data_IF_432798635564
#
_entry.id   IF_432798635564
#
_cell.length_a   1.000
_cell.length_b   1.000
_cell.length_c   1.000
_cell.angle_alpha   90.00
_cell.angle_beta   90.00
_cell.angle_gamma   90.00
#
_symmetry.space_group_name_H-M   'P 1'
#
loop_
_entity.id
_entity.type
_entity.pdbx_description
1 polymer ?
#
# COMPACT_ATOMS: atom_id res chain seq x y z
N UNK A 1 43.48 40.05 26.17
CA UNK A 1 42.12 38.90 25.26
C UNK A 1 41.15 38.75 25.96
N UNK A 2 39.62 39.07 25.85
CA UNK A 2 38.95 38.72 26.31
C UNK A 2 38.01 37.47 25.72
N UNK A 3 37.38 36.80 26.78
CA UNK A 3 37.15 35.02 26.44
C UNK A 3 36.18 35.26 27.44
N UNK A 4 35.20 36.13 26.99
CA UNK A 4 33.33 35.72 27.76
C UNK A 4 32.88 34.62 27.57
N UNK A 5 32.95 33.73 28.34
CA UNK A 5 32.24 32.67 28.69
C UNK A 5 30.77 32.42 29.38
N UNK A 6 30.07 33.06 28.81
CA UNK A 6 28.49 33.51 29.03
C UNK A 6 27.75 31.77 29.08
N UNK A 7 27.17 31.59 30.37
CA UNK A 7 26.81 30.30 30.50
C UNK A 7 25.06 30.68 30.04
N UNK A 8 24.56 29.95 28.88
CA UNK A 8 23.22 30.07 29.00
C UNK A 8 22.79 28.97 29.36
N UNK A 9 22.31 28.92 30.62
CA UNK A 9 21.66 27.85 31.37
C UNK A 9 20.06 27.88 30.13
N UNK A 10 19.86 26.88 29.24
CA UNK A 10 18.84 26.34 28.69
C UNK A 10 17.72 25.89 29.72
N UNK A 11 16.69 26.69 30.09
CA UNK A 11 15.56 25.82 30.64
C UNK A 11 15.19 25.06 29.51
N UNK A 12 15.09 23.91 30.29
CA UNK A 12 14.26 22.71 29.08
C UNK A 12 12.57 22.74 29.62
N UNK A 13 12.14 23.42 29.08
CA UNK A 13 10.64 23.44 29.52
C UNK A 13 9.84 21.89 29.04
N UNK A 14 9.77 20.91 30.02
CA UNK A 14 9.15 19.72 29.61
C UNK A 14 7.73 20.25 29.51
N UNK A 15 7.15 20.49 28.13
CA UNK A 15 5.74 20.02 27.67
C UNK A 15 5.23 18.50 28.21
N UNK A 16 3.80 18.97 29.17
CA UNK A 16 3.52 17.06 29.33
C UNK A 16 2.94 17.00 28.07
N UNK A 17 3.34 15.92 27.33
CA UNK A 17 2.60 15.33 26.39
C UNK A 17 1.57 14.80 27.12
N UNK A 18 -0.07 15.38 26.60
CA UNK A 18 -1.04 14.89 26.88
C UNK A 18 -1.72 13.80 26.28
N UNK A 19 -1.44 12.78 26.97
CA UNK A 19 -2.31 11.68 26.98
C UNK A 19 -3.40 11.48 26.56
N UNK A 20 -3.60 11.36 25.01
CA UNK A 20 -5.13 11.15 24.60
C UNK A 20 -5.90 9.99 24.93
N UNK A 21 -5.99 9.65 26.23
CA UNK A 21 -6.49 8.39 26.15
C UNK A 21 -8.38 8.81 25.87
N UNK A 22 -8.49 9.07 24.41
CA UNK A 22 -9.88 8.77 23.58
C UNK A 22 -9.48 7.23 23.27
N UNK A 23 -10.82 6.30 23.47
CA UNK A 23 -11.10 5.36 23.25
C UNK A 23 -10.95 5.37 21.21
N UNK A 24 -9.63 5.10 20.97
CA UNK A 24 -9.19 5.09 19.61
C UNK A 24 -10.21 4.35 19.06
N UNK A 25 -11.47 4.42 18.20
CA UNK A 25 -12.10 3.79 17.15
C UNK A 25 -11.11 3.64 16.18
N UNK A 26 -10.54 2.56 15.71
CA UNK A 26 -9.63 2.08 14.91
C UNK A 26 -9.99 2.96 13.44
N UNK A 27 -9.46 4.05 12.89
CA UNK A 27 -9.54 5.12 11.75
C UNK A 27 -10.54 3.61 10.94
N UNK A 28 -12.03 4.20 10.37
CA UNK A 28 -12.51 2.80 9.36
C UNK A 28 -11.69 3.18 8.07
N UNK A 29 -11.11 1.99 7.57
CA UNK A 29 -10.94 1.69 6.33
C UNK A 29 -10.81 2.73 4.96
N UNK A 30 -10.33 3.21 4.30
CA UNK A 30 -11.35 3.65 2.75
C UNK A 30 -11.73 2.65 2.34
N UNK A 31 -12.44 2.58 1.54
CA UNK A 31 -12.95 1.86 0.46
C UNK A 31 -12.07 1.52 -0.61
N UNK A 32 -11.30 0.02 -1.22
CA UNK A 32 -11.34 -0.37 -1.59
C UNK A 32 -11.52 0.07 -3.51
N UNK A 33 -13.00 0.37 -3.73
CA UNK A 33 -13.07 0.91 -4.63
C UNK A 33 -12.60 2.35 -4.97
N UNK A 34 -12.18 2.45 -4.54
CA UNK A 34 -11.39 4.20 -4.68
C UNK A 34 -10.96 4.03 -6.01
N UNK A 35 -9.46 3.31 -5.38
CA UNK A 35 -8.63 3.04 -6.43
C UNK A 35 -9.15 2.45 -7.91
N UNK A 36 -9.81 2.24 -8.07
CA UNK A 36 -10.82 1.72 -9.40
C UNK A 36 -11.00 3.55 -10.10
N UNK A 37 -11.18 4.39 -9.51
CA UNK A 37 -11.17 5.62 -10.07
C UNK A 37 -9.69 6.28 -10.80
N UNK A 38 -8.29 5.65 -10.57
CA UNK A 38 -7.29 6.12 -10.78
C UNK A 38 -7.29 5.24 -12.60
N UNK A 39 -6.76 6.36 -13.51
CA UNK A 39 -6.38 5.61 -14.80
C UNK A 39 -5.35 5.80 -15.38
N UNK A 40 -4.86 6.15 -14.37
CA UNK A 40 -2.85 6.63 -14.68
C UNK A 40 -2.53 5.13 -13.91
N UNK A 41 -1.33 4.73 -14.15
CA UNK A 41 -0.19 3.83 -13.86
C UNK A 41 0.21 4.54 -11.92
N UNK A 42 -0.55 3.44 -11.19
CA UNK A 42 0.36 3.42 -9.70
C UNK A 42 1.76 2.68 -9.89
N UNK A 43 2.72 3.25 -9.48
CA UNK A 43 3.90 3.55 -9.52
C UNK A 43 4.29 2.50 -7.60
N UNK A 44 4.97 1.41 -7.43
CA UNK A 44 4.98 1.54 -5.69
C UNK A 44 6.38 1.66 -5.65
N UNK A 45 5.80 2.78 -4.72
CA UNK A 45 6.90 3.51 -4.28
C UNK A 45 7.57 2.85 -2.99
N UNK A 46 7.10 2.13 -2.34
CA UNK A 46 7.13 1.89 -0.95
C UNK A 46 6.59 0.32 -0.90
N UNK A 47 7.63 -0.77 0.21
CA UNK A 47 6.71 -2.22 0.48
C UNK A 47 7.20 -2.19 1.73
N UNK A 48 6.47 -2.79 2.75
CA UNK A 48 7.10 -3.22 3.66
C UNK A 48 6.58 -4.85 3.82
N UNK A 49 7.79 -5.52 3.06
CA UNK A 49 7.72 -7.60 2.76
C UNK A 49 8.27 -8.02 3.94
N UNK A 50 7.71 -8.80 4.26
CA UNK A 50 8.50 -10.22 5.25
C UNK A 50 9.17 -11.22 4.57
N UNK A 51 9.24 -11.15 3.27
CA UNK A 51 10.33 -11.86 2.68
C UNK A 51 10.71 -11.05 1.54
N UNK A 52 11.87 -11.05 1.37
CA UNK A 52 13.07 -10.21 0.16
C UNK A 52 12.35 -10.98 -1.30
N UNK A 53 12.57 -9.57 -2.10
CA UNK A 53 11.97 -10.16 -3.71
C UNK A 53 13.18 -9.17 -4.88
N UNK A 54 13.48 -9.91 -5.31
CA UNK A 54 14.36 -9.13 -6.32
C UNK A 54 13.68 -8.15 -7.97
N UNK A 55 12.13 -8.50 -7.80
CA UNK A 55 11.39 -7.25 -8.41
C UNK A 55 11.62 -5.67 -8.54
N UNK A 56 11.89 -5.01 -9.05
CA UNK A 56 11.94 -3.25 -9.39
C UNK A 56 10.94 -2.86 -10.27
N UNK A 57 11.12 -1.53 -9.75
CA UNK A 57 10.09 -0.95 -10.78
C UNK A 57 9.03 -1.32 -11.19
N UNK A 58 8.09 -1.96 -9.69
CA UNK A 58 6.87 -2.64 -10.04
C UNK A 58 5.40 -1.23 -10.03
N UNK A 59 4.25 -1.66 -10.99
CA UNK A 59 3.64 -0.92 -11.49
C UNK A 59 2.35 -1.60 -11.92
N UNK A 60 1.20 -0.64 -12.01
CA UNK A 60 -0.18 -1.25 -11.66
C UNK A 60 -1.14 -0.47 -12.38
N UNK A 61 -1.43 -0.96 -13.81
CA UNK A 61 -2.26 0.05 -14.79
C UNK A 61 -3.87 -0.53 -14.79
N UNK A 62 -5.06 -0.37 -14.22
CA UNK A 62 -6.47 -0.60 -15.10
C UNK A 62 -6.27 -0.79 -16.71
N UNK A 63 -6.50 -1.81 -17.00
CA UNK A 63 -6.73 -2.15 -18.56
C UNK A 63 -8.12 -1.89 -19.06
N UNK A 64 -9.03 -2.47 -18.41
CA UNK A 64 -10.69 -2.60 -18.59
C UNK A 64 -11.33 -2.67 -17.52
N UNK A 65 -12.35 -2.45 -17.61
CA UNK A 65 -13.40 -2.40 -16.85
C UNK A 65 -14.76 -2.90 -17.10
N UNK A 66 -14.51 -4.76 -16.90
CA UNK A 66 -16.15 -5.32 -17.13
C UNK A 66 -17.05 -5.35 -16.57
N UNK A 67 -16.87 -4.71 -15.05
CA UNK A 67 -18.84 -4.48 -14.72
C UNK A 67 -18.00 -3.73 -13.50
N UNK A 68 -18.55 -2.89 -12.41
CA UNK A 68 -19.04 -2.29 -11.07
C UNK A 68 -17.80 -3.09 -10.35
N UNK A 69 -17.31 -4.07 -10.40
CA UNK A 69 -16.63 -5.05 -9.44
C UNK A 69 -15.72 -5.73 -9.94
N UNK A 70 -15.57 -5.76 -11.11
CA UNK A 70 -14.19 -6.87 -11.69
C UNK A 70 -13.57 -5.90 -13.26
N UNK A 71 -12.22 -6.21 -12.56
CA UNK A 71 -11.50 -4.86 -13.59
C UNK A 71 -10.32 -5.71 -14.32
N UNK A 72 -9.55 -5.66 -15.44
CA UNK A 72 -8.43 -6.23 -15.85
C UNK A 72 -7.50 -5.34 -15.37
N UNK A 73 -6.15 -6.06 -14.66
CA UNK A 73 -5.40 -4.85 -14.16
C UNK A 73 -4.13 -5.70 -15.13
N UNK A 74 -3.11 -4.76 -15.30
CA UNK A 74 -1.63 -4.74 -15.63
C UNK A 74 -0.95 -4.92 -14.88
N UNK A 75 0.25 -5.66 -14.38
CA UNK A 75 1.06 -5.33 -13.17
C UNK A 75 2.40 -5.59 -13.74
N UNK A 76 3.04 -4.97 -14.04
CA UNK A 76 4.35 -4.55 -14.73
C UNK A 76 5.52 -4.99 -13.48
N UNK A 77 7.03 -5.09 -13.50
CA UNK A 77 8.07 -5.26 -12.68
C UNK A 77 9.06 -5.80 -13.95
N UNK A 78 10.29 -4.81 -13.70
CA UNK A 78 11.41 -4.94 -13.77
C UNK A 78 11.96 -6.70 -12.95
N UNK A 79 12.36 -7.33 -13.77
CA UNK A 79 12.97 -8.41 -13.28
C UNK A 79 14.35 -8.61 -14.03
N UNK A 80 15.45 -9.24 -13.23
CA UNK A 80 16.54 -9.31 -14.00
C UNK A 80 16.76 -11.04 -14.79
N UNK A 81 16.84 -10.98 -15.86
CA UNK A 81 17.07 -12.11 -16.41
C UNK A 81 18.51 -11.88 -17.43
N UNK A 82 19.59 -12.47 -16.73
CA UNK A 82 20.88 -12.73 -16.80
C UNK A 82 21.50 -11.46 -16.50
N UNK A 83 22.32 -10.74 -17.44
CA UNK A 83 23.01 -9.71 -17.57
C UNK A 83 22.22 -8.12 -18.02
N UNK A 84 21.16 -8.41 -18.46
CA UNK A 84 19.91 -7.31 -18.91
C UNK A 84 18.52 -7.50 -18.19
N UNK A 85 18.12 -6.44 -17.26
CA UNK A 85 16.87 -6.26 -16.78
C UNK A 85 15.75 -6.21 -17.78
N UNK A 86 14.86 -6.51 -17.65
CA UNK A 86 13.73 -6.75 -18.26
C UNK A 86 11.99 -6.54 -17.96
N UNK A 87 11.21 -6.16 -18.29
CA UNK A 87 10.02 -6.04 -18.07
C UNK A 87 9.28 -6.66 -18.12
N UNK A 88 8.47 -7.66 -17.55
CA UNK A 88 7.28 -8.16 -17.00
C UNK A 88 6.13 -7.90 -16.95
N UNK A 89 5.32 -8.03 -18.06
CA UNK A 89 3.62 -7.80 -16.91
C UNK A 89 3.10 -8.92 -17.32
N UNK A 90 2.20 -9.06 -15.79
CA UNK A 90 1.27 -10.06 -15.31
C UNK A 90 -0.37 -9.06 -15.51
N UNK A 91 -1.26 -9.82 -16.53
CA UNK A 91 -2.36 -9.59 -16.47
C UNK A 91 -3.03 -10.41 -15.63
N UNK A 92 -4.09 -9.72 -14.53
CA UNK A 92 -4.94 -10.27 -13.84
C UNK A 92 -6.13 -9.52 -13.70
N UNK A 93 -7.42 -10.35 -13.72
CA UNK A 93 -8.68 -9.95 -12.90
C UNK A 93 -8.41 -9.86 -11.60
N UNK A 94 -9.07 -8.88 -11.16
CA UNK A 94 -9.18 -8.09 -9.83
C UNK A 94 -11.11 -7.78 -9.96
N UNK A 95 -11.08 -8.96 -8.85
CA UNK A 95 -12.88 -8.62 -8.21
C UNK A 95 -13.00 -8.01 -6.96
N UNK A 96 -13.47 -6.99 -6.71
CA UNK A 96 -13.77 -6.13 -5.35
C UNK A 96 -14.96 -7.07 -4.74
N UNK A 97 -14.73 -7.08 -3.68
CA UNK A 97 -15.75 -7.52 -3.15
C UNK A 97 -16.05 -7.09 -1.38
N UNK A 98 -17.32 -7.09 -1.21
CA UNK A 98 -17.64 -6.51 0.23
C UNK A 98 -16.92 -6.85 1.04
N UNK A 99 -16.94 -6.19 2.53
CA UNK A 99 -16.34 -6.86 3.40
C UNK A 99 -17.67 -7.04 4.56
N UNK A 100 -17.92 -8.48 5.20
CA UNK A 100 -19.16 -8.69 5.84
C UNK A 100 -19.71 -7.41 6.74
N UNK A 101 -21.35 -7.32 6.05
CA UNK A 101 -21.83 -6.15 6.03
C UNK A 101 -21.50 -4.96 6.18
N UNK A 102 -20.58 -4.07 5.08
CA UNK A 102 -20.46 -2.91 4.95
C UNK A 102 -20.23 -2.91 3.49
N UNK A 103 -20.32 -1.25 2.96
CA UNK A 103 -20.12 -0.60 1.92
C UNK A 103 -19.11 -0.55 1.71
N UNK A 104 -18.25 -1.05 2.55
CA UNK A 104 -16.07 -1.41 1.96
C UNK A 104 -15.71 -2.61 1.43
N UNK A 105 -15.41 -2.47 0.30
CA UNK A 105 -15.07 -3.36 -0.16
C UNK A 105 -13.35 -4.26 -0.17
N UNK A 106 -13.11 -5.00 -0.78
CA UNK A 106 -11.55 -5.50 -0.40
C UNK A 106 -11.54 -6.17 -2.06
N UNK A 107 -10.42 -6.07 -2.61
CA UNK A 107 -9.98 -6.53 -3.63
C UNK A 107 -9.15 -7.82 -4.27
N UNK A 108 -9.42 -8.82 -4.73
CA UNK A 108 -8.82 -10.05 -4.99
C UNK A 108 -8.55 -10.40 -6.24
N UNK A 109 -7.47 -11.11 -6.53
CA UNK A 109 -7.04 -11.62 -7.85
C UNK A 109 -6.08 -12.97 -7.25
N UNK A 110 -5.96 -13.70 -8.44
CA UNK A 110 -4.78 -15.14 -8.38
C UNK A 110 -3.80 -14.91 -9.20
N UNK A 111 -2.53 -14.71 -8.40
CA UNK A 111 -1.38 -14.48 -8.89
C UNK A 111 -1.16 -15.70 -9.88
N UNK A 112 -0.06 -15.52 -10.74
CA UNK A 112 0.66 -16.58 -12.06
C UNK A 112 0.69 -18.56 -10.92
N UNK A 113 1.21 -18.49 -9.98
CA UNK A 113 1.43 -19.43 -8.61
C UNK A 113 0.31 -19.81 -8.48
N UNK A 114 -1.20 -19.03 -8.65
CA UNK A 114 -2.17 -19.98 -7.90
C UNK A 114 -2.44 -19.07 -6.35
N UNK A 115 -1.30 -18.45 -6.40
CA UNK A 115 -1.64 -17.97 -5.38
C UNK A 115 -3.20 -17.15 -4.50
N UNK A 116 -3.79 -17.16 -4.15
CA UNK A 116 -4.75 -16.27 -3.73
C UNK A 116 -4.76 -15.07 -3.08
N UNK A 117 -4.46 -13.49 -3.71
CA UNK A 117 -4.29 -12.14 -3.18
C UNK A 117 -5.29 -11.48 -2.84
N UNK A 118 -5.24 -10.81 -1.07
CA UNK A 118 -6.68 -10.38 -0.79
C UNK A 118 -5.93 -9.01 -0.37
N UNK A 119 -6.30 -7.61 -0.98
CA UNK A 119 -5.49 -6.50 -0.75
C UNK A 119 -6.72 -5.55 0.18
N UNK A 120 -6.81 -4.75 0.84
CA UNK A 120 -7.49 -4.13 1.69
C UNK A 120 -6.89 -2.71 1.69
N UNK A 121 -7.50 -1.75 1.32
CA UNK A 121 -7.14 -0.60 1.80
C UNK A 121 -7.00 0.35 3.03
N UNK A 122 -5.48 0.75 3.28
CA UNK A 122 -5.53 1.31 5.19
C UNK A 122 -5.45 3.03 5.40
N UNK A 123 -5.15 3.27 4.17
CA UNK A 123 -5.30 4.63 3.77
C UNK A 123 -5.02 5.12 2.58
N UNK A 124 -5.42 6.61 2.72
CA UNK A 124 -5.41 6.99 1.22
C UNK A 124 -5.08 8.54 1.13
N UNK A 125 -4.52 9.09 0.28
CA UNK A 125 -4.38 10.63 0.16
C UNK A 125 -5.72 11.08 -0.10
N UNK A 126 -6.37 12.38 0.68
CA UNK A 126 -7.41 13.20 0.16
C UNK A 126 -7.38 13.34 -1.06
N UNK A 127 -6.33 13.50 -2.23
CA UNK A 127 -6.80 14.05 -3.02
C UNK A 127 -6.86 12.76 -4.12
N UNK A 128 -6.94 11.09 -3.54
CA UNK A 128 -6.55 9.65 -4.41
C UNK A 128 -5.27 10.18 -4.94
N UNK A 129 -4.39 10.74 -4.54
CA UNK A 129 -2.77 10.41 -5.29
C UNK A 129 -2.05 9.37 -5.11
N UNK A 130 -2.28 8.87 -3.74
CA UNK A 130 -1.74 7.98 -3.20
C UNK A 130 -2.41 6.74 -2.44
N UNK A 131 -2.12 6.07 -2.47
CA UNK A 131 -2.36 4.49 -1.28
C UNK A 131 -1.72 3.88 -0.54
N UNK A 132 -2.02 3.72 -0.09
CA UNK A 132 -1.69 2.63 1.68
C UNK A 132 -2.52 0.68 1.76
N UNK A 133 -2.06 0.08 1.03
CA UNK A 133 -2.72 -1.39 0.60
C UNK A 133 -2.21 -2.33 1.16
N UNK A 134 -2.62 -2.75 2.54
CA UNK A 134 -2.28 -4.14 2.87
C UNK A 134 -2.85 -5.52 2.12
N UNK A 135 -1.87 -6.10 2.03
CA UNK A 135 -1.72 -7.51 1.03
C UNK A 135 -1.31 -8.67 1.82
N UNK A 136 -2.76 -10.12 1.91
CA UNK A 136 -3.06 -10.89 2.66
C UNK A 136 -2.70 -12.15 1.11
N UNK A 137 -1.57 -12.69 1.56
CA UNK A 137 -1.65 -13.96 0.30
C UNK A 137 -2.06 -15.45 0.90
N UNK A 138 -2.53 -16.33 0.45
CA UNK A 138 -3.26 -17.64 0.75
C UNK A 138 -1.62 -18.48 1.35
N UNK A 139 -0.71 -17.83 0.24
CA UNK A 139 0.36 -19.32 0.71
C UNK A 139 1.46 -18.95 1.65
N UNK A 140 1.05 -17.67 1.92
CA UNK A 140 2.01 -16.85 3.17
C UNK A 140 2.10 -17.40 4.55
N UNK A 141 2.54 -17.44 6.03
CA UNK A 141 2.59 -17.53 6.77
C UNK A 141 1.48 -16.78 7.59
N UNK A 142 0.48 -17.45 8.43
CA UNK A 142 -0.73 -16.73 9.05
C UNK A 142 0.01 -15.97 9.94
N UNK A 143 -0.36 -14.32 9.47
CA UNK A 143 -0.19 -13.10 10.47
C UNK A 143 1.21 -11.97 9.98
N UNK A 144 1.93 -12.89 8.86
CA UNK A 144 2.53 -11.47 7.82
C UNK A 144 1.60 -10.88 7.26
N UNK A 145 1.62 -9.90 7.40
CA UNK A 145 1.00 -9.05 5.80
C UNK A 145 2.09 -8.17 5.49
N UNK A 146 1.87 -8.03 4.31
CA UNK A 146 2.87 -6.88 3.46
C UNK A 146 1.70 -4.81 3.33
N UNK A 147 2.61 -4.31 3.38
CA UNK A 147 1.87 -2.94 3.06
C UNK A 147 3.16 -2.49 2.40
N UNK A 148 1.84 -2.08 1.23
CA UNK A 148 2.72 -1.37 0.14
C UNK A 148 2.28 -0.03 -0.28
N UNK A 149 2.60 1.10 -0.69
CA UNK A 149 2.45 2.12 -1.16
C UNK A 149 2.76 2.73 -2.73
N UNK A 150 1.09 3.00 -3.28
CA UNK A 150 0.89 3.03 -4.29
C UNK A 150 0.74 4.46 -4.70
N UNK A 151 1.68 4.84 -5.61
CA UNK A 151 1.10 6.27 -6.21
C UNK A 151 1.49 6.60 -7.65
#
# INVERSE_FOLDING_TARGET
MILFLAFCLGVIAMAPAAQHAGISKAPSSPDMMEITKVNETLVLLERKHTTNTTLRCQSSKKIEEYNQTHYLYAFRAMVQNGTSPVYSVLYAQVTFAPLRNRTIYKARYTDQNGTNVTLRMKAMDPNGGCFVILIHKSSGVKGKFNLITLC
#
